data_IF_614959140163
#
_entry.id   IF_614959140163
#
_cell.length_a   1.000
_cell.length_b   1.000
_cell.length_c   1.000
_cell.angle_alpha   90.00
_cell.angle_beta   90.00
_cell.angle_gamma   90.00
#
_symmetry.space_group_name_H-M   'P 1'
#
loop_
_entity.id
_entity.type
_entity.pdbx_description
1 polymer ?
#
# COMPACT_ATOMS: atom_id res chain seq x y z
N UNK A 1 -3.87 27.65 14.13
CA UNK A 1 -4.43 26.73 12.78
C UNK A 1 -3.10 25.91 12.53
N UNK A 2 -1.85 26.39 12.61
CA UNK A 2 -0.59 25.90 11.44
C UNK A 2 -0.40 24.57 12.59
N UNK A 3 -0.48 24.03 14.15
CA UNK A 3 0.02 23.07 15.08
C UNK A 3 -1.21 21.97 14.55
N UNK A 4 -1.97 21.95 14.00
CA UNK A 4 -2.63 20.37 14.00
C UNK A 4 -2.29 20.24 12.46
N UNK A 5 -1.90 20.76 11.55
CA UNK A 5 -1.01 20.29 10.34
C UNK A 5 0.07 19.49 10.59
N UNK A 6 0.98 19.81 11.06
CA UNK A 6 2.64 19.24 11.43
C UNK A 6 2.01 18.33 12.38
N UNK A 7 1.11 17.94 13.38
CA UNK A 7 1.22 16.97 14.15
C UNK A 7 0.38 15.79 13.29
N UNK A 8 -0.56 16.45 12.03
CA UNK A 8 -1.10 15.24 10.99
C UNK A 8 0.29 14.64 10.42
N UNK A 9 1.65 15.15 10.07
CA UNK A 9 2.89 15.14 9.51
C UNK A 9 3.22 13.92 10.31
N UNK A 10 3.56 14.74 11.28
CA UNK A 10 4.29 13.94 12.10
C UNK A 10 3.88 12.18 12.17
N UNK A 11 2.29 12.23 12.77
CA UNK A 11 1.83 11.09 12.59
C UNK A 11 1.78 9.74 11.26
N UNK A 12 1.80 10.82 9.91
CA UNK A 12 2.14 9.96 8.86
C UNK A 12 3.41 9.65 8.87
N UNK A 13 4.48 10.51 9.29
CA UNK A 13 5.81 9.86 8.78
C UNK A 13 6.34 8.64 10.51
N UNK A 14 5.44 8.67 11.26
CA UNK A 14 5.75 7.60 12.45
C UNK A 14 5.17 6.22 11.62
N UNK A 15 4.21 6.21 11.56
CA UNK A 15 3.45 5.57 10.55
C UNK A 15 4.31 4.81 9.49
N UNK A 16 4.59 5.70 8.68
CA UNK A 16 5.46 5.30 7.44
C UNK A 16 7.09 4.83 7.85
N UNK A 17 7.17 5.06 8.71
CA UNK A 17 8.77 4.49 9.09
C UNK A 17 8.54 2.66 9.92
N UNK A 18 7.26 2.80 10.61
CA UNK A 18 6.69 2.00 11.30
C UNK A 18 6.57 1.09 10.03
N UNK A 19 5.94 1.12 9.13
CA UNK A 19 5.59 0.05 7.82
C UNK A 19 7.04 -0.12 7.57
N UNK A 20 8.05 0.38 7.06
CA UNK A 20 9.30 0.51 6.51
C UNK A 20 9.86 -0.27 7.06
N UNK A 21 10.20 -0.36 8.70
CA UNK A 21 10.75 -1.32 9.19
C UNK A 21 10.06 -2.86 9.15
N UNK A 22 9.23 -2.78 9.58
CA UNK A 22 8.27 -4.17 9.43
C UNK A 22 8.39 -4.25 7.82
N UNK A 23 8.63 -3.85 6.63
CA UNK A 23 8.70 -4.54 5.42
C UNK A 23 10.07 -5.02 5.16
N UNK A 24 10.83 -3.90 5.92
CA UNK A 24 12.76 -4.48 6.16
C UNK A 24 12.63 -5.69 6.91
N UNK A 25 12.31 -5.83 8.02
CA UNK A 25 12.41 -7.09 8.68
C UNK A 25 12.30 -8.38 8.14
N UNK A 26 10.61 -8.66 7.43
CA UNK A 26 10.21 -9.14 6.37
C UNK A 26 11.18 -9.46 5.56
N UNK A 27 11.90 -8.47 4.90
CA UNK A 27 12.39 -8.67 3.27
C UNK A 27 13.90 -9.75 4.33
N UNK A 28 14.80 -9.26 5.08
CA UNK A 28 15.68 -9.90 5.74
C UNK A 28 15.55 -11.26 6.66
N UNK A 29 14.18 -11.19 7.09
CA UNK A 29 14.26 -12.76 7.03
C UNK A 29 12.54 -13.13 6.52
N UNK A 30 12.68 -13.70 5.80
CA UNK A 30 11.57 -14.45 5.12
C UNK A 30 11.43 -15.68 5.84
N UNK A 31 10.11 -16.04 5.22
CA UNK A 31 9.48 -16.88 6.14
C UNK A 31 9.78 -18.31 5.81
N UNK A 32 9.79 -18.65 6.80
CA UNK A 32 10.76 -20.47 6.68
C UNK A 32 12.38 -20.28 6.88
N UNK A 33 12.97 -18.77 7.22
CA UNK A 33 14.33 -18.74 7.31
C UNK A 33 15.26 -19.71 5.51
N UNK A 34 16.23 -19.59 6.15
CA UNK A 34 17.18 -19.77 5.44
C UNK A 34 18.05 -21.51 5.49
N UNK A 35 18.22 -21.94 4.16
CA UNK A 35 19.14 -23.00 4.38
C UNK A 35 19.95 -23.36 5.26
N UNK A 36 20.33 -24.41 5.64
CA UNK A 36 21.59 -24.16 7.06
C UNK A 36 22.81 -25.13 6.38
N UNK A 37 22.09 -26.32 5.48
CA UNK A 37 23.38 -26.66 4.91
C UNK A 37 23.12 -27.14 3.52
N UNK A 38 24.16 -27.53 2.67
CA UNK A 38 24.02 -27.76 1.04
C UNK A 38 23.78 -29.33 0.73
N UNK A 39 22.54 -29.54 0.00
CA UNK A 39 22.90 -30.82 -0.90
C UNK A 39 22.31 -30.23 -2.47
N UNK A 40 22.22 -31.88 -3.04
CA UNK A 40 21.62 -31.80 -4.64
C UNK A 40 20.27 -30.77 -4.82
N UNK A 41 19.51 -30.02 -3.96
CA UNK A 41 18.09 -29.58 -4.11
C UNK A 41 18.23 -28.41 -3.82
N UNK A 42 19.38 -27.47 -2.83
CA UNK A 42 19.21 -26.65 -1.99
C UNK A 42 20.88 -26.43 -1.86
N UNK A 43 21.31 -25.08 -1.46
CA UNK A 43 22.19 -24.16 -1.45
C UNK A 43 22.08 -23.55 0.27
N UNK A 44 23.41 -23.07 0.76
CA UNK A 44 23.18 -23.01 2.44
C UNK A 44 23.22 -21.20 2.09
N UNK A 45 22.48 -20.66 2.64
CA UNK A 45 21.91 -19.19 2.87
C UNK A 45 21.25 -18.70 1.58
N UNK A 46 20.60 -19.86 1.23
CA UNK A 46 19.22 -19.33 0.26
C UNK A 46 18.36 -19.90 1.07
N UNK A 47 17.17 -18.63 0.72
CA UNK A 47 15.88 -18.85 1.08
C UNK A 47 15.18 -19.83 1.49
N UNK A 48 14.33 -20.77 2.27
CA UNK A 48 14.05 -22.28 2.45
C UNK A 48 12.70 -21.89 1.31
N UNK A 49 11.90 -20.58 1.76
CA UNK A 49 10.53 -20.19 0.52
C UNK A 49 10.98 -20.29 -0.82
N UNK A 50 12.28 -20.17 -1.62
CA UNK A 50 12.66 -20.02 -2.45
C UNK A 50 13.13 -21.21 -3.20
N UNK A 51 13.64 -22.06 -2.59
CA UNK A 51 13.46 -23.51 -3.57
C UNK A 51 12.31 -24.09 -2.85
N UNK A 52 11.13 -23.93 -2.14
CA UNK A 52 10.08 -24.75 -1.99
C UNK A 52 8.88 -23.96 -2.66
N UNK A 53 8.89 -22.65 -2.68
CA UNK A 53 7.28 -22.64 -3.66
C UNK A 53 8.23 -20.96 -4.65
N UNK A 54 8.60 -21.14 -5.21
CA UNK A 54 9.69 -19.79 -6.29
C UNK A 54 9.11 -18.49 -6.59
N UNK A 55 7.11 -19.34 -7.06
CA UNK A 55 6.48 -17.83 -7.09
C UNK A 55 5.96 -16.83 -5.99
N UNK A 56 5.57 -17.89 -4.68
CA UNK A 56 5.35 -17.01 -4.28
C UNK A 56 6.31 -16.21 -3.23
N UNK A 57 7.68 -16.87 -3.34
CA UNK A 57 8.90 -16.17 -2.69
C UNK A 57 8.90 -14.74 -3.99
N UNK A 58 8.74 -14.48 -5.09
CA UNK A 58 9.04 -13.80 -6.34
C UNK A 58 7.76 -12.58 -5.47
N UNK A 59 6.99 -12.93 -5.56
CA UNK A 59 5.20 -12.10 -5.18
C UNK A 59 5.68 -11.59 -3.82
N UNK A 60 6.27 -12.41 -2.76
CA UNK A 60 6.68 -12.24 -1.35
C UNK A 60 7.77 -10.52 -1.53
N UNK A 61 9.10 -10.82 -2.30
CA UNK A 61 10.02 -10.20 -2.36
C UNK A 61 9.52 -8.76 -3.11
N UNK A 62 8.76 -8.84 -4.20
CA UNK A 62 8.27 -7.57 -4.60
C UNK A 62 7.56 -6.82 -3.75
N UNK A 63 6.55 -7.13 -3.09
CA UNK A 63 5.85 -6.70 -2.40
C UNK A 63 6.28 -6.12 -1.04
N UNK A 64 7.32 -6.69 -0.67
CA UNK A 64 8.55 -6.25 0.12
C UNK A 64 9.32 -5.02 -0.33
N UNK A 65 9.91 -4.98 -1.43
CA UNK A 65 10.69 -3.90 -2.25
C UNK A 65 8.79 -2.92 -2.15
N UNK A 66 8.11 -3.24 -2.74
CA UNK A 66 7.05 -1.64 -2.84
C UNK A 66 6.95 -1.43 -1.41
N UNK A 67 6.98 -1.73 -0.32
CA UNK A 67 6.48 -1.79 1.01
C UNK A 67 7.20 -0.08 0.96
N UNK A 68 8.51 -0.94 1.15
CA UNK A 68 10.10 0.03 1.05
C UNK A 68 10.06 1.13 0.25
N UNK A 69 10.02 0.78 -0.58
CA UNK A 69 10.13 1.99 -1.63
C UNK A 69 9.08 3.25 -1.39
N UNK A 70 7.48 2.66 -1.37
CA UNK A 70 6.95 3.40 -1.11
C UNK A 70 6.86 4.45 0.28
N UNK A 71 6.83 3.53 1.38
CA UNK A 71 7.26 4.14 2.80
C UNK A 71 8.90 5.39 2.82
N UNK A 72 9.82 5.03 2.37
CA UNK A 72 10.40 6.74 1.69
C UNK A 72 9.85 7.45 1.14
N UNK A 73 9.41 7.23 0.07
CA UNK A 73 8.93 7.98 -0.96
C UNK A 73 7.70 9.09 0.18
N UNK A 74 6.95 8.76 0.78
CA UNK A 74 5.80 9.27 1.63
C UNK A 74 6.74 10.10 3.10
N UNK A 75 7.89 9.87 3.63
CA UNK A 75 8.90 10.44 4.28
C UNK A 75 9.44 11.42 3.44
N UNK A 76 9.99 11.13 2.51
CA UNK A 76 10.99 12.41 1.55
C UNK A 76 10.10 13.15 0.95
N UNK A 77 9.17 13.17 0.29
CA UNK A 77 8.19 13.65 -0.23
C UNK A 77 7.60 15.34 0.62
N UNK A 78 7.36 14.65 1.65
CA UNK A 78 7.00 16.37 2.57
C UNK A 78 8.49 17.17 2.87
N UNK A 79 9.42 16.46 2.49
CA UNK A 79 10.83 17.28 3.03
C UNK A 79 11.43 18.46 1.46
N UNK A 80 10.08 17.79 0.21
CA UNK A 80 10.46 18.24 -1.05
C UNK A 80 9.44 19.69 -1.53
N UNK A 81 10.78 20.77 -2.21
CA UNK A 81 9.57 22.30 -2.48
C UNK A 81 8.38 21.80 -3.28
N UNK A 82 8.01 20.71 -3.30
CA UNK A 82 7.04 20.15 -4.81
C UNK A 82 5.48 20.24 -3.37
N UNK A 83 5.86 20.67 -2.55
CA UNK A 83 4.32 21.12 -1.49
C UNK A 83 3.91 22.16 -2.08
N UNK A 84 4.43 22.89 -2.95
CA UNK A 84 3.64 23.99 -3.28
C UNK A 84 2.15 24.03 -4.11
N UNK A 85 2.39 22.94 -4.81
CA UNK A 85 1.40 21.77 -5.91
C UNK A 85 0.62 21.35 -4.62
N UNK A 86 -0.19 21.90 -3.86
CA UNK A 86 -1.64 21.11 -2.56
C UNK A 86 -1.93 20.02 -3.45
N UNK A 87 -2.83 20.35 -4.72
CA UNK A 87 -3.92 19.27 -4.86
C UNK A 87 -3.16 18.13 -5.11
N UNK A 88 -2.20 17.89 -6.29
CA UNK A 88 -1.89 16.98 -7.00
C UNK A 88 -0.84 16.21 -5.90
N UNK A 89 0.36 16.83 -4.79
CA UNK A 89 1.05 16.37 -3.60
C UNK A 89 0.40 15.87 -2.75
N UNK A 90 -1.05 16.44 -2.27
CA UNK A 90 -1.51 15.82 -1.45
C UNK A 90 -1.86 14.75 -1.90
N UNK A 91 -2.52 14.39 -3.15
CA UNK A 91 -2.84 13.27 -3.76
C UNK A 91 -1.66 12.06 -3.95
N UNK A 92 -1.02 12.44 -4.12
CA UNK A 92 0.56 11.84 -4.25
C UNK A 92 0.43 11.12 -2.68
N UNK A 93 0.71 11.75 -1.57
CA UNK A 93 0.91 11.32 -0.58
C UNK A 93 -0.31 10.30 -0.04
N UNK A 94 -1.32 10.64 -0.09
CA UNK A 94 -2.58 9.51 -0.35
C UNK A 94 -2.68 8.47 -0.93
N UNK A 95 -1.87 8.45 -1.95
CA UNK A 95 -1.53 6.97 -2.99
C UNK A 95 -0.25 6.42 -2.48
N UNK A 96 0.76 6.86 -1.81
CA UNK A 96 2.26 6.47 -1.77
C UNK A 96 1.54 5.80 -0.53
N UNK A 97 0.85 6.40 0.57
CA UNK A 97 0.91 5.80 1.87
C UNK A 97 -0.69 4.46 1.66
N UNK A 98 -1.26 4.83 0.77
CA UNK A 98 -1.99 3.84 0.34
C UNK A 98 -1.45 2.21 -0.29
N UNK A 99 -0.31 2.98 -0.95
CA UNK A 99 0.16 1.77 -1.77
C UNK A 99 1.49 0.94 -0.69
N UNK A 100 1.92 1.22 0.35
CA UNK A 100 2.42 1.00 1.22
C UNK A 100 1.81 0.15 2.05
N UNK A 101 0.52 0.85 2.84
CA UNK A 101 -0.47 -0.15 3.47
C UNK A 101 -0.83 -1.67 2.52
N UNK A 102 -1.68 -1.32 1.55
CA UNK A 102 -1.96 -2.31 0.81
C UNK A 102 -0.48 -3.62 0.82
N UNK A 103 0.56 -3.57 0.46
CA UNK A 103 1.67 -4.14 0.26
C UNK A 103 2.13 -4.42 1.40
N UNK A 104 2.52 -3.80 2.69
CA UNK A 104 2.57 -4.60 4.06
C UNK A 104 1.32 -5.84 4.46
N UNK A 105 0.00 -4.94 4.03
CA UNK A 105 -0.98 -6.21 4.30
C UNK A 105 -0.94 -7.49 3.26
N UNK A 106 0.09 -7.33 2.14
CA UNK A 106 0.17 -8.61 1.10
C UNK A 106 1.40 -9.37 1.57
N UNK A 107 2.64 -8.81 2.31
CA UNK A 107 3.32 -9.47 2.50
C UNK A 107 3.04 -10.14 3.86
N UNK A 108 2.33 -9.86 4.90
CA UNK A 108 1.35 -10.81 6.29
C UNK A 108 1.07 -12.28 5.64
N UNK A 109 0.09 -12.08 4.24
CA UNK A 109 -0.84 -12.97 3.99
C UNK A 109 0.02 -13.85 2.96
N UNK A 110 1.31 -13.15 2.42
CA UNK A 110 2.42 -14.38 1.67
C UNK A 110 3.07 -15.35 2.92
N UNK A 111 3.56 -14.73 3.96
CA UNK A 111 3.94 -15.20 5.41
C UNK A 111 2.87 -16.52 5.79
N UNK A 112 1.96 -15.94 5.81
CA UNK A 112 0.56 -17.30 6.05
C UNK A 112 0.64 -17.93 5.42
N UNK A 113 0.30 -18.06 4.09
CA UNK A 113 0.70 -19.56 3.43
C UNK A 113 1.98 -19.87 3.16
N UNK A 114 3.31 -19.51 3.68
CA UNK A 114 4.22 -19.73 3.46
C UNK A 114 4.58 -20.82 4.62
N UNK A 115 3.88 -20.19 5.72
CA UNK A 115 4.27 -21.14 7.02
C UNK A 115 3.00 -22.00 7.33
N UNK A 116 1.88 -22.60 6.51
CA UNK A 116 0.71 -23.16 6.09
C UNK A 116 1.17 -24.76 5.62
N UNK A 117 0.41 -25.59 6.59
CA UNK A 117 0.31 -26.80 5.61
C UNK A 117 0.27 -27.02 4.23
N UNK A 118 0.66 -27.93 3.78
CA UNK A 118 -0.05 -27.84 2.02
C UNK A 118 -1.41 -28.10 1.96
N UNK A 119 -1.84 -29.11 2.46
CA UNK A 119 -2.82 -30.07 2.87
C UNK A 119 -3.95 -29.16 3.04
N UNK A 120 -3.84 -28.01 3.77
CA UNK A 120 -4.65 -27.03 3.61
C UNK A 120 -4.88 -25.77 2.61
N UNK A 121 -3.68 -25.90 2.19
CA UNK A 121 -3.91 -24.60 0.69
C UNK A 121 -5.10 -24.16 -0.06
N UNK A 122 -5.64 -25.50 -0.63
CA UNK A 122 -6.79 -25.19 -1.55
C UNK A 122 -7.82 -24.28 -0.98
N UNK A 123 -7.89 -24.56 0.58
CA UNK A 123 -9.43 -24.17 1.45
C UNK A 123 -8.96 -22.80 1.57
N UNK A 124 -7.38 -23.03 1.81
CA UNK A 124 -7.14 -21.36 2.49
C UNK A 124 -6.71 -20.40 1.17
N UNK A 125 -6.28 -20.59 0.20
CA UNK A 125 -6.45 -19.87 -0.98
C UNK A 125 -7.09 -18.87 -1.53
N UNK A 126 -8.52 -19.71 -1.46
CA UNK A 126 -9.74 -19.37 -1.96
C UNK A 126 -10.11 -18.06 -0.96
N UNK A 127 -10.08 -18.38 0.56
CA UNK A 127 -10.34 -17.78 1.81
C UNK A 127 -9.57 -16.48 1.93
N UNK A 128 -7.95 -16.28 1.48
CA UNK A 128 -6.87 -15.73 1.28
C UNK A 128 -7.47 -14.45 0.31
N UNK A 129 -7.57 -14.99 -1.19
CA UNK A 129 -8.19 -14.16 -1.77
C UNK A 129 -9.30 -13.36 -1.64
N UNK A 130 -10.49 -14.13 -1.20
CA UNK A 130 -11.39 -13.63 -0.44
C UNK A 130 -11.29 -12.20 0.23
N UNK A 131 -10.21 -12.29 1.54
CA UNK A 131 -9.43 -11.41 2.49
C UNK A 131 -8.96 -10.31 1.49
N UNK A 132 -8.14 -10.53 0.28
CA UNK A 132 -7.29 -9.83 -0.35
C UNK A 132 -8.58 -9.12 -0.82
N UNK A 133 -9.30 -9.54 -1.86
CA UNK A 133 -10.57 -8.79 -2.31
C UNK A 133 -11.11 -7.63 -1.33
N UNK A 134 -11.38 -7.98 -0.49
CA UNK A 134 -12.07 -7.42 0.29
C UNK A 134 -11.49 -6.53 1.25
N UNK A 135 -9.81 -6.64 1.24
CA UNK A 135 -8.72 -5.48 1.68
C UNK A 135 -8.70 -4.19 0.87
N UNK A 136 -8.61 -4.36 -0.30
CA UNK A 136 -8.94 -4.07 -1.70
C UNK A 136 -9.91 -2.52 -1.63
N UNK A 137 -11.07 -3.26 -1.16
CA UNK A 137 -12.25 -2.64 -1.57
C UNK A 137 -12.69 -1.58 -0.34
N UNK A 138 -12.59 -2.35 1.18
CA UNK A 138 -12.38 -1.77 2.58
C UNK A 138 -11.87 -0.32 2.10
N UNK A 139 -10.35 -0.46 2.01
CA UNK A 139 -9.38 0.43 2.15
C UNK A 139 -9.73 1.17 0.82
N UNK A 140 -10.02 0.94 -0.42
CA UNK A 140 -10.09 1.37 -1.65
C UNK A 140 -11.27 2.59 -1.97
N UNK A 141 -12.70 2.31 -1.39
CA UNK A 141 -13.65 3.33 -1.22
C UNK A 141 -13.61 4.93 -1.08
N UNK A 142 -12.48 4.73 0.31
CA UNK A 142 -11.87 6.52 0.85
C UNK A 142 -11.01 6.81 -0.56
N UNK A 143 -10.55 5.95 -1.05
CA UNK A 143 -9.21 6.73 -2.47
C UNK A 143 -10.25 6.93 -2.57
N UNK A 144 -11.25 5.98 -3.73
CA UNK A 144 -12.18 6.67 -4.70
C UNK A 144 -13.09 7.83 -4.43
N UNK A 145 -13.27 7.84 -3.16
CA UNK A 145 -14.22 8.68 -3.30
C UNK A 145 -13.64 10.52 -2.55
N UNK A 146 -12.63 10.02 -2.61
CA UNK A 146 -11.36 11.40 -2.32
C UNK A 146 -11.41 11.89 -4.21
N UNK A 147 -10.58 11.44 -4.71
CA UNK A 147 -9.92 11.15 -6.02
C UNK A 147 -11.22 11.56 -6.91
N UNK A 148 -12.96 11.20 -6.44
CA UNK A 148 -13.56 11.90 -7.85
C UNK A 148 -13.83 12.98 -6.99
N UNK A 149 -13.93 13.40 -5.68
CA UNK A 149 -14.14 14.69 -5.68
C UNK A 149 -13.86 15.72 -5.94
N UNK A 150 -12.09 15.23 -5.36
CA UNK A 150 -11.12 16.25 -6.31
C UNK A 150 -11.34 16.50 -7.55
N UNK A 151 -11.45 15.67 -8.49
CA UNK A 151 -11.08 15.60 -10.18
C UNK A 151 -12.42 16.58 -10.24
N UNK A 152 -13.89 15.92 -9.87
CA UNK A 152 -15.32 16.93 -9.46
C UNK A 152 -15.21 18.59 -9.34
N UNK A 153 -14.39 19.02 -8.52
CA UNK A 153 -13.52 20.15 -8.10
C UNK A 153 -12.99 20.47 -9.01
N UNK A 154 -11.73 20.29 -9.57
CA UNK A 154 -11.18 20.73 -10.54
C UNK A 154 -11.83 20.61 -11.75
N UNK A 155 -12.74 20.23 -12.82
CA UNK A 155 -13.41 19.86 -13.60
C UNK A 155 -14.62 21.32 -13.45
N UNK A 156 -14.75 21.51 -12.19
CA UNK A 156 -15.98 22.69 -11.77
C UNK A 156 -15.55 23.99 -11.97
N UNK A 157 -14.15 23.52 -11.55
CA UNK A 157 -13.24 25.52 -11.81
C UNK A 157 -12.77 25.28 -12.93
N UNK A 158 -12.70 24.67 -14.03
CA UNK A 158 -12.18 24.71 -15.16
C UNK A 158 -13.18 25.07 -16.58
N UNK A 159 -14.60 24.62 -15.98
CA UNK A 159 -15.53 25.53 -17.16
C UNK A 159 -17.00 24.96 -16.77
N UNK A 160 -17.72 26.50 -16.38
CA UNK A 160 -19.02 26.88 -16.90
C UNK A 160 -20.45 25.65 -16.43
N UNK A 161 -20.41 25.37 -15.19
CA UNK A 161 -22.05 25.51 -14.86
C UNK A 161 -22.41 26.71 -13.97
N UNK A 162 -23.16 27.47 -15.02
CA UNK A 162 -24.35 28.10 -14.07
C UNK A 162 -25.04 27.80 -13.47
N UNK A 163 -25.65 28.33 -12.30
CA UNK A 163 -26.87 27.25 -11.37
C UNK A 163 -28.24 27.39 -12.16
N UNK A 164 -28.68 26.68 -12.11
CA UNK A 164 -29.80 26.76 -13.38
C UNK A 164 -30.68 27.88 -12.96
N UNK A 165 -30.97 28.78 -14.12
CA UNK A 165 -31.92 30.01 -13.84
C UNK A 165 -32.83 29.88 -12.88
N UNK A 166 -33.35 30.32 -11.93
CA UNK A 166 -34.56 30.40 -11.63
C UNK A 166 -35.24 31.43 -12.14
N UNK A 167 -35.86 31.11 -13.53
CA UNK A 167 -36.52 31.45 -14.39
C UNK A 167 -37.85 32.14 -13.45
N UNK A 168 -37.53 33.27 -14.21
CA UNK A 168 -39.13 34.41 -13.51
C UNK A 168 -40.30 33.79 -13.84
N UNK A 169 -40.39 33.34 -13.45
CA UNK A 169 -42.06 33.35 -12.91
C UNK A 169 -43.04 34.76 -12.33
N UNK A 170 -42.55 35.90 -13.17
CA UNK A 170 -43.40 36.63 -13.48
C UNK A 170 -44.62 36.71 -14.26
N UNK A 171 -45.92 35.85 -14.07
CA UNK A 171 -47.07 36.46 -14.42
C UNK A 171 -48.18 35.97 -12.91
#
# INVERSE_FOLDING_TARGET
MADNNDKKFDVLIIIADFILRSGYASLINPPGGYWQDSNENHTAGKAILATTIPNLFHDYILSCIITIITSFLVIILPLTPLRSMHGLYMLLLLLLMWCSIASLSTIGIHVIIAITPTKELPKLYNRVQILIWTWIIVTGAPFWSNLLSTIYKSLKDEGRVEPPEQEIELV
#
